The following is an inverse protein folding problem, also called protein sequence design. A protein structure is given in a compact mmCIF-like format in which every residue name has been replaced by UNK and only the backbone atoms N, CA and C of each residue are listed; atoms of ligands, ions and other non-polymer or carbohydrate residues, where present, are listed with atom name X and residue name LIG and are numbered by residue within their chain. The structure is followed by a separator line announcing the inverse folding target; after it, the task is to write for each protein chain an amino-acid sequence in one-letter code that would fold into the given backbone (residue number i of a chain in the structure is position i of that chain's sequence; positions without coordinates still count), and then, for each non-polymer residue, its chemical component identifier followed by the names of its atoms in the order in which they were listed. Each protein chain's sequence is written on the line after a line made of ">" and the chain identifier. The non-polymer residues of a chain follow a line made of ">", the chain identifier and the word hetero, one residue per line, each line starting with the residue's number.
data_IF_764982939790
#
_entry.id   IF_764982939790
#
_cell.length_a   1.000
_cell.length_b   1.000
_cell.length_c   1.000
_cell.angle_alpha   90.00
_cell.angle_beta   90.00
_cell.angle_gamma   90.00
#
_symmetry.space_group_name_H-M   'P 1'
#
loop_
_entity.id
_entity.type
_entity.pdbx_description
1 polymer ?
#
# COMPACT_ATOMS: atom_id res chain seq x y z
N UNK A 1 68.16 37.38 0.71
CA UNK A 1 68.77 35.32 1.19
C UNK A 1 67.21 35.79 1.48
N UNK A 2 66.04 34.82 0.75
CA UNK A 2 64.85 34.21 1.41
C UNK A 2 65.39 32.54 2.21
N UNK A 3 64.59 32.67 3.23
CA UNK A 3 65.72 31.51 4.29
C UNK A 3 65.19 30.13 3.49
N UNK A 4 65.53 29.26 3.05
CA UNK A 4 65.14 28.22 2.43
C UNK A 4 63.90 27.16 3.34
N UNK A 5 64.14 27.54 4.95
CA UNK A 5 63.47 27.05 5.78
C UNK A 5 62.34 27.14 5.74
N UNK A 6 61.72 28.67 5.76
CA UNK A 6 60.33 28.94 5.43
C UNK A 6 59.24 28.58 4.55
N UNK A 7 60.43 28.02 3.18
CA UNK A 7 59.93 27.70 1.99
C UNK A 7 59.32 26.31 1.91
N UNK A 8 59.79 25.44 2.88
CA UNK A 8 59.95 23.93 2.88
C UNK A 8 58.78 23.36 3.90
N UNK A 9 58.40 24.89 5.06
CA UNK A 9 57.50 25.14 6.13
C UNK A 9 56.13 25.61 5.33
N UNK A 10 55.88 26.31 4.36
CA UNK A 10 54.68 27.21 3.38
C UNK A 10 54.39 25.40 2.65
N UNK A 11 55.24 25.08 1.81
CA UNK A 11 54.87 23.93 1.12
C UNK A 11 54.46 22.73 1.98
N UNK A 12 54.91 22.26 3.25
CA UNK A 12 53.96 21.53 3.69
C UNK A 12 52.90 21.62 4.19
N UNK A 13 52.65 23.19 5.08
CA UNK A 13 51.07 23.26 4.97
C UNK A 13 50.55 23.48 4.12
N UNK A 14 50.84 23.91 2.83
CA UNK A 14 50.01 23.72 1.70
C UNK A 14 49.49 21.90 1.28
N UNK A 15 50.47 21.28 1.68
CA UNK A 15 50.66 19.69 1.53
C UNK A 15 49.20 19.11 2.16
N UNK A 16 49.10 19.57 3.70
CA UNK A 16 48.38 19.04 4.84
C UNK A 16 47.35 20.30 4.38
N UNK A 17 46.80 20.78 3.60
CA UNK A 17 45.54 21.62 3.35
C UNK A 17 44.84 20.77 2.66
N UNK A 18 45.81 20.24 1.08
CA UNK A 18 45.16 19.53 0.05
C UNK A 18 44.87 17.61 0.52
N UNK A 19 45.11 17.55 1.91
CA UNK A 19 45.03 16.21 2.21
C UNK A 19 43.47 16.57 3.10
N UNK A 20 42.73 17.90 3.32
CA UNK A 20 41.74 18.30 4.08
C UNK A 20 41.12 18.51 3.63
N UNK A 21 40.93 17.97 1.91
CA UNK A 21 39.57 17.82 1.03
C UNK A 21 39.33 16.97 0.95
N UNK A 22 40.01 15.66 1.86
CA UNK A 22 39.28 14.00 1.12
C UNK A 22 37.90 14.02 2.36
N UNK A 23 37.06 13.97 1.00
CA UNK A 23 35.79 13.11 1.08
C UNK A 23 34.93 13.58 2.45
N UNK A 24 34.30 14.69 1.79
CA UNK A 24 32.81 14.80 2.43
C UNK A 24 31.97 13.47 1.46
N UNK A 25 31.49 12.51 2.34
CA UNK A 25 30.78 11.09 2.43
C UNK A 25 29.36 11.61 1.19
N UNK A 26 29.59 11.61 -0.11
CA UNK A 26 28.05 12.54 -0.11
C UNK A 26 26.76 11.78 0.27
N UNK A 27 26.45 12.35 0.50
CA UNK A 27 25.13 11.78 1.59
C UNK A 27 23.99 11.88 0.68
N UNK A 28 24.24 10.98 -0.64
CA UNK A 28 23.17 10.90 -1.76
C UNK A 28 23.56 9.66 -2.20
N UNK A 29 22.41 8.88 -2.62
CA UNK A 29 22.17 7.72 -2.93
C UNK A 29 22.30 8.41 -4.90
N UNK A 30 23.04 7.13 -5.48
CA UNK A 30 22.90 7.20 -7.08
C UNK A 30 22.18 5.85 -7.41
N UNK A 31 20.90 6.31 -8.46
CA UNK A 31 20.53 5.55 -9.25
C UNK A 31 21.03 5.71 -11.06
N UNK A 32 21.69 4.73 -11.09
CA UNK A 32 22.49 5.04 -13.02
C UNK A 32 21.68 3.78 -13.51
N UNK A 33 22.62 3.41 -15.12
CA UNK A 33 21.82 2.49 -15.83
C UNK A 33 21.93 2.69 -17.31
N UNK A 34 21.30 1.49 -18.04
CA UNK A 34 21.05 1.41 -19.52
C UNK A 34 19.62 1.20 -19.78
N UNK A 35 19.16 1.55 -20.46
CA UNK A 35 17.82 1.00 -21.16
C UNK A 35 17.60 1.03 -22.50
N UNK A 36 17.73 -0.43 -23.19
CA UNK A 36 17.83 -0.33 -24.79
C UNK A 36 16.76 0.07 -25.15
N UNK A 37 16.81 0.37 -26.24
CA UNK A 37 15.48 0.64 -27.21
C UNK A 37 14.59 1.52 -27.05
N UNK A 38 15.05 2.47 -25.93
CA UNK A 38 14.28 3.15 -25.10
C UNK A 38 14.70 5.32 -25.88
N UNK A 39 14.97 5.23 -27.04
CA UNK A 39 15.33 6.21 -27.47
C UNK A 39 14.49 7.51 -27.74
N UNK A 40 14.46 8.57 -27.49
CA UNK A 40 13.44 9.77 -27.11
C UNK A 40 12.18 9.79 -26.06
N UNK A 41 12.27 8.46 -25.40
CA UNK A 41 11.41 8.19 -24.25
C UNK A 41 12.09 8.81 -22.83
N UNK A 42 11.18 9.06 -22.15
CA UNK A 42 11.55 9.73 -20.80
C UNK A 42 11.01 9.19 -19.71
N UNK A 43 12.02 9.10 -18.99
CA UNK A 43 12.21 7.71 -18.11
C UNK A 43 12.50 8.76 -16.76
N UNK A 44 11.59 8.03 -15.58
CA UNK A 44 11.31 9.14 -14.18
C UNK A 44 12.11 8.15 -12.99
N UNK A 45 12.16 8.91 -11.80
CA UNK A 45 12.80 8.61 -10.75
C UNK A 45 11.96 9.13 -10.26
N UNK A 46 10.99 8.55 -9.39
CA UNK A 46 9.92 8.77 -8.43
C UNK A 46 10.06 7.59 -6.82
N UNK A 47 9.46 8.78 -6.01
CA UNK A 47 9.81 8.01 -4.60
C UNK A 47 8.00 7.66 -4.37
N UNK A 48 8.15 6.19 -4.14
CA UNK A 48 6.76 6.19 -3.60
C UNK A 48 6.15 6.25 -1.84
N UNK A 49 5.32 7.55 -1.54
CA UNK A 49 5.12 7.50 -0.51
C UNK A 49 3.92 6.75 -0.17
N UNK A 50 3.52 7.01 1.18
CA UNK A 50 2.18 6.04 1.88
C UNK A 50 0.77 6.64 0.64
N UNK A 51 1.05 7.69 0.88
CA UNK A 51 -0.34 8.19 0.35
C UNK A 51 -0.17 8.95 -1.37
N UNK A 52 0.86 9.22 -1.67
CA UNK A 52 1.43 9.99 -3.23
C UNK A 52 2.39 9.20 -3.77
N UNK A 53 2.92 9.57 -4.64
CA UNK A 53 3.74 9.54 -5.82
C UNK A 53 4.28 10.33 -6.41
N UNK A 54 5.87 11.16 -5.84
CA UNK A 54 6.64 12.58 -6.38
C UNK A 54 7.45 11.66 -7.36
N UNK A 55 7.75 12.60 -8.25
CA UNK A 55 8.72 12.62 -9.31
C UNK A 55 9.48 13.44 -8.80
N UNK A 56 10.62 12.75 -8.45
CA UNK A 56 12.01 12.92 -7.99
C UNK A 56 13.01 13.36 -8.96
N UNK A 57 12.60 13.13 -10.51
CA UNK A 57 13.95 13.53 -11.57
C UNK A 57 13.12 12.46 -12.37
N UNK A 58 13.82 13.13 -14.03
CA UNK A 58 13.05 12.78 -15.18
C UNK A 58 14.87 13.07 -16.14
N UNK A 59 14.68 12.20 -17.24
CA UNK A 59 15.76 12.07 -17.99
C UNK A 59 15.55 11.68 -19.19
N UNK A 60 14.85 12.24 -20.63
CA UNK A 60 15.05 12.28 -22.11
C UNK A 60 16.34 11.19 -22.22
N UNK A 61 15.61 9.77 -22.79
CA UNK A 61 16.86 8.95 -23.31
C UNK A 61 17.10 9.36 -24.77
N UNK A 62 18.33 8.97 -24.69
CA UNK A 62 19.26 9.24 -26.00
C UNK A 62 19.37 7.78 -26.46
N UNK A 63 20.35 7.65 -27.84
CA UNK A 63 20.22 6.55 -28.38
C UNK A 63 20.79 5.20 -27.62
N UNK A 64 22.15 5.87 -26.60
CA UNK A 64 23.04 5.26 -25.63
C UNK A 64 22.01 4.32 -25.02
N UNK A 65 20.92 5.15 -24.11
CA UNK A 65 20.20 4.74 -23.69
C UNK A 65 20.33 4.88 -21.82
N UNK A 66 21.66 5.80 -21.87
CA UNK A 66 22.10 5.87 -20.00
C UNK A 66 21.42 7.37 -19.70
N UNK A 67 21.17 6.94 -18.45
CA UNK A 67 20.56 7.30 -17.04
C UNK A 67 21.71 7.56 -16.09
N UNK A 68 21.51 8.71 -15.11
CA UNK A 68 21.75 8.82 -14.03
C UNK A 68 21.14 9.57 -12.77
N UNK A 69 20.30 9.36 -12.07
CA UNK A 69 19.67 9.79 -11.24
C UNK A 69 20.90 10.22 -9.50
N UNK A 70 20.88 11.28 -9.06
CA UNK A 70 21.07 11.59 -7.64
C UNK A 70 20.37 12.41 -6.42
N UNK A 71 20.23 11.37 -5.78
CA UNK A 71 19.32 12.03 -4.95
C UNK A 71 19.92 12.01 -3.06
N UNK A 72 19.50 12.94 -2.14
CA UNK A 72 19.85 13.00 -1.04
C UNK A 72 19.02 11.39 -0.72
N UNK A 73 20.20 10.87 0.39
CA UNK A 73 19.14 9.63 1.25
C UNK A 73 18.64 9.80 1.88
N UNK A 74 17.66 8.80 1.83
CA UNK A 74 16.68 8.55 2.95
C UNK A 74 17.22 8.95 4.20
N UNK A 75 15.96 8.93 4.93
CA UNK A 75 16.21 8.81 6.94
C UNK A 75 16.27 7.48 7.40
N UNK A 76 15.60 6.82 6.44
CA UNK A 76 14.96 5.47 6.97
C UNK A 76 14.98 4.22 5.64
N UNK A 77 14.73 3.37 5.35
CA UNK A 77 14.65 2.43 4.23
C UNK A 77 13.48 3.46 3.26
N UNK A 78 13.26 3.74 2.64
CA UNK A 78 12.34 4.05 1.40
C UNK A 78 12.20 3.58 0.42
N UNK A 79 11.10 4.04 -0.43
CA UNK A 79 10.70 3.14 -2.14
C UNK A 79 10.66 4.04 -2.58
N UNK A 80 11.13 3.62 -3.95
CA UNK A 80 11.26 3.87 -5.23
C UNK A 80 10.99 3.39 -6.79
N UNK A 81 10.47 4.09 -7.32
CA UNK A 81 10.44 3.66 -8.61
C UNK A 81 10.91 4.22 -10.07
N UNK A 82 11.37 3.44 -10.81
CA UNK A 82 12.41 3.74 -12.48
C UNK A 82 10.52 3.99 -13.06
N UNK A 83 10.19 4.75 -14.02
CA UNK A 83 8.71 4.50 -14.45
C UNK A 83 9.52 4.82 -15.72
N UNK A 84 8.96 3.91 -17.31
CA UNK A 84 9.27 4.14 -18.72
C UNK A 84 7.77 4.06 -19.08
N UNK A 85 7.17 5.07 -19.68
CA UNK A 85 5.83 5.08 -19.65
C UNK A 85 4.95 4.60 -18.65
N UNK A 86 4.01 3.28 -19.13
CA UNK A 86 3.53 2.20 -18.33
C UNK A 86 4.29 1.58 -17.58
N UNK A 87 4.82 1.22 -18.11
CA UNK A 87 5.88 0.18 -16.72
C UNK A 87 6.55 0.63 -15.66
N UNK A 88 6.85 -0.03 -14.76
CA UNK A 88 7.87 -0.05 -13.67
C UNK A 88 8.60 -0.95 -13.00
N UNK A 89 9.50 -0.26 -12.60
CA UNK A 89 10.53 -1.00 -11.82
C UNK A 89 10.76 -0.40 -10.40
N UNK A 90 10.41 -1.21 -9.49
CA UNK A 90 10.39 -0.81 -8.02
C UNK A 90 11.44 -1.39 -7.38
N UNK A 91 11.87 -0.44 -6.51
CA UNK A 91 13.32 -0.85 -5.68
C UNK A 91 13.21 0.31 -4.37
N UNK A 92 13.76 -0.23 -3.64
CA UNK A 92 14.27 0.61 -2.18
C UNK A 92 15.54 0.82 -1.84
N UNK A 93 16.06 1.89 -1.29
CA UNK A 93 17.00 2.65 -1.19
C UNK A 93 17.02 2.44 0.75
N UNK A 94 18.12 2.26 1.48
CA UNK A 94 18.25 2.88 2.69
C UNK A 94 19.41 3.79 3.26
N UNK A 95 20.42 3.30 2.19
CA UNK A 95 22.13 4.20 2.33
C UNK A 95 22.33 5.28 1.65
N UNK A 96 23.48 5.38 1.32
CA UNK A 96 24.42 6.36 0.23
C UNK A 96 24.65 5.38 -1.36
N UNK A 97 23.85 4.07 -1.23
CA UNK A 97 24.16 3.11 -1.95
C UNK A 97 24.32 3.95 -3.54
N UNK A 98 25.31 2.38 -4.34
CA UNK A 98 24.58 3.18 -6.12
C UNK A 98 24.18 2.17 -6.76
N UNK A 99 23.18 1.87 -7.04
CA UNK A 99 22.04 0.98 -7.55
C UNK A 99 22.24 0.74 -9.57
N UNK A 100 22.46 -0.14 -9.76
CA UNK A 100 22.66 0.12 -11.33
C UNK A 100 21.67 -0.94 -12.22
N UNK A 101 20.92 0.06 -13.10
CA UNK A 101 20.08 -1.05 -13.80
C UNK A 101 20.49 -1.10 -15.14
N UNK A 102 20.31 -2.54 -15.96
CA UNK A 102 20.01 -2.80 -16.85
C UNK A 102 18.86 -3.23 -17.49
N UNK A 103 18.22 -2.81 -18.70
CA UNK A 103 16.79 -2.96 -19.26
C UNK A 103 16.76 -2.94 -20.43
N UNK A 104 15.88 -3.56 -21.01
CA UNK A 104 14.93 -3.25 -22.61
C UNK A 104 13.60 -2.71 -22.32
N UNK A 105 13.63 -1.57 -23.17
CA UNK A 105 12.02 -0.76 -23.18
C UNK A 105 11.19 -1.59 -22.99
N UNK A 106 11.09 -2.88 -24.71
CA UNK A 106 9.90 -3.36 -24.87
C UNK A 106 9.90 -3.97 -23.55
N UNK A 107 10.62 -4.97 -22.62
CA UNK A 107 10.26 -6.09 -21.36
C UNK A 107 11.01 -5.15 -20.40
N UNK A 108 10.70 -4.00 -20.21
CA UNK A 108 11.18 -3.15 -19.12
C UNK A 108 10.91 -3.57 -17.85
N UNK A 109 9.84 -4.34 -17.38
CA UNK A 109 9.90 -4.78 -16.00
C UNK A 109 10.57 -6.10 -15.66
N UNK A 110 10.66 -7.14 -16.79
CA UNK A 110 10.97 -8.61 -16.60
C UNK A 110 12.11 -8.74 -17.17
N UNK A 111 12.76 -7.81 -17.68
CA UNK A 111 14.22 -8.16 -18.16
C UNK A 111 15.97 -7.82 -17.23
N UNK A 112 15.01 -6.39 -16.54
CA UNK A 112 16.10 -5.92 -16.27
C UNK A 112 16.67 -6.61 -15.24
N UNK A 113 17.66 -5.98 -15.31
CA UNK A 113 19.09 -6.50 -14.31
C UNK A 113 19.06 -5.43 -13.13
N UNK A 114 20.12 -5.45 -12.14
CA UNK A 114 20.13 -4.89 -10.83
C UNK A 114 21.28 -4.91 -10.19
N UNK A 115 22.04 -4.30 -9.39
CA UNK A 115 23.18 -4.53 -9.21
C UNK A 115 23.53 -3.59 -8.16
N UNK A 116 24.30 -3.98 -7.18
CA UNK A 116 24.61 -2.59 -6.00
C UNK A 116 23.21 -2.60 -4.48
N UNK A 117 22.03 -3.20 -4.87
CA UNK A 117 21.84 -3.35 -3.69
C UNK A 117 20.59 -5.06 -3.74
N UNK A 118 20.82 -5.41 -2.23
CA UNK A 118 20.23 -6.57 -2.70
C UNK A 118 18.82 -6.76 -2.07
N UNK A 119 18.64 -5.32 -1.65
CA UNK A 119 16.91 -5.10 -1.50
C UNK A 119 16.47 -5.53 -3.06
N UNK A 120 16.98 -4.09 -4.20
CA UNK A 120 16.63 -4.37 -4.86
C UNK A 120 16.69 -5.38 -5.61
N UNK A 121 17.42 -6.26 -5.98
CA UNK A 121 17.42 -7.65 -6.52
C UNK A 121 16.03 -8.32 -5.99
N UNK A 122 15.87 -8.41 -4.27
CA UNK A 122 15.01 -9.21 -3.93
C UNK A 122 13.81 -8.76 -4.48
N UNK A 123 13.37 -7.15 -4.15
CA UNK A 123 12.29 -6.50 -4.58
C UNK A 123 12.15 -7.48 -6.63
N UNK A 124 13.18 -7.39 -7.27
CA UNK A 124 13.19 -8.00 -8.53
C UNK A 124 11.83 -9.73 -8.53
N UNK A 125 12.54 -9.96 -7.58
CA UNK A 125 12.12 -11.33 -7.17
C UNK A 125 10.27 -11.60 -6.55
N UNK A 126 10.03 -10.52 -6.20
CA UNK A 126 8.89 -10.31 -5.42
C UNK A 126 7.74 -9.69 -6.70
N UNK A 127 8.49 -9.23 -7.18
CA UNK A 127 7.93 -8.26 -8.47
C UNK A 127 7.62 -9.52 -9.71
N UNK A 128 8.46 -10.18 -10.13
CA UNK A 128 8.19 -11.48 -10.86
C UNK A 128 7.33 -12.14 -10.10
N UNK A 129 7.15 -12.75 -9.12
CA UNK A 129 6.51 -13.55 -8.73
C UNK A 129 5.31 -13.16 -8.53
N UNK A 130 4.52 -11.75 -8.33
CA UNK A 130 3.74 -11.03 -8.47
C UNK A 130 2.71 -10.86 -9.43
N UNK A 131 3.99 -11.01 -10.70
CA UNK A 131 3.54 -10.85 -12.27
C UNK A 131 3.14 -12.59 -12.68
N UNK A 132 3.78 -13.29 -12.29
CA UNK A 132 3.66 -14.65 -12.62
C UNK A 132 2.35 -15.04 -11.90
N UNK A 133 1.63 -14.88 -11.10
CA UNK A 133 0.61 -15.00 -10.13
C UNK A 133 -1.08 -14.05 -10.83
N UNK A 134 0.00 -13.12 -11.34
CA UNK A 134 -1.53 -12.65 -11.92
C UNK A 134 -1.45 -12.71 -13.57
N UNK A 135 -0.50 -13.53 -14.26
CA UNK A 135 -0.74 -13.96 -15.31
C UNK A 135 -1.31 -15.46 -15.19
N UNK A 136 -1.17 -16.04 -14.42
CA UNK A 136 -1.81 -17.22 -13.91
C UNK A 136 -3.05 -17.15 -13.58
N UNK A 137 -3.83 -16.17 -12.82
CA UNK A 137 -5.00 -15.95 -12.45
C UNK A 137 -5.84 -15.37 -13.80
N UNK A 138 -5.33 -14.89 -14.88
CA UNK A 138 -5.62 -14.23 -16.20
C UNK A 138 -6.02 -15.20 -16.91
N UNK A 139 -5.11 -16.38 -17.20
CA UNK A 139 -5.59 -17.60 -17.57
C UNK A 139 -6.83 -18.39 -16.94
N UNK A 140 -6.52 -18.56 -15.46
CA UNK A 140 -7.91 -19.58 -15.62
C UNK A 140 -8.91 -18.42 -15.25
N UNK A 141 -9.05 -17.55 -15.41
CA UNK A 141 -10.45 -16.55 -15.72
C UNK A 141 -10.87 -17.04 -17.46
N UNK A 142 -10.10 -16.91 -17.95
CA UNK A 142 -10.29 -17.29 -19.60
C UNK A 142 -10.80 -18.37 -19.85
N UNK A 143 -10.14 -19.29 -18.94
CA UNK A 143 -10.38 -20.69 -19.33
C UNK A 143 -11.60 -21.28 -18.54
N UNK A 144 -12.38 -20.55 -17.61
CA UNK A 144 -13.56 -20.41 -16.70
C UNK A 144 -14.17 -19.66 -17.38
N UNK A 145 -14.88 -18.54 -17.80
CA UNK A 145 -15.56 -18.06 -18.86
C UNK A 145 -15.05 -18.73 -20.53
N UNK A 146 -14.77 -19.89 -20.26
CA UNK A 146 -15.02 -20.32 -21.65
C UNK A 146 -15.86 -21.57 -21.51
N UNK A 147 -15.92 -21.95 -20.15
CA UNK A 147 -16.43 -23.24 -19.56
C UNK A 147 -15.38 -24.35 -19.56
N UNK A 148 -13.74 -24.42 -20.14
CA UNK A 148 -13.00 -25.41 -20.07
C UNK A 148 -12.61 -25.59 -18.61
N UNK A 149 -12.89 -24.97 -17.64
CA UNK A 149 -12.61 -25.71 -16.41
C UNK A 149 -13.68 -25.64 -15.38
N UNK A 150 -13.91 -26.80 -14.43
CA UNK A 150 -15.25 -26.54 -13.95
C UNK A 150 -14.77 -25.55 -12.66
N UNK A 151 -16.03 -25.17 -11.66
CA UNK A 151 -15.67 -24.29 -10.54
C UNK A 151 -14.64 -24.65 -9.04
N UNK A 152 -14.56 -26.04 -9.14
CA UNK A 152 -13.00 -26.35 -8.37
C UNK A 152 -12.02 -26.17 -8.19
N UNK A 153 -11.62 -26.59 -10.10
CA UNK A 153 -10.87 -26.73 -10.35
C UNK A 153 -10.12 -25.29 -10.62
N UNK A 154 -10.88 -23.88 -10.63
CA UNK A 154 -10.71 -22.61 -10.71
C UNK A 154 -10.40 -22.16 -9.39
N UNK A 155 -11.21 -22.42 -8.33
CA UNK A 155 -11.13 -21.64 -6.79
C UNK A 155 -9.87 -22.79 -6.58
N UNK A 156 -9.39 -24.07 -7.05
CA UNK A 156 -8.08 -24.65 -6.37
C UNK A 156 -7.09 -23.85 -6.83
N UNK A 157 -6.99 -23.79 -8.35
CA UNK A 157 -6.20 -23.03 -9.12
C UNK A 157 -5.68 -21.84 -8.14
N UNK A 158 -6.27 -20.65 -8.31
CA UNK A 158 -6.38 -19.65 -7.60
C UNK A 158 -5.88 -19.95 -5.88
N UNK A 159 -6.53 -20.58 -5.52
CA UNK A 159 -6.08 -21.04 -4.45
C UNK A 159 -4.13 -21.34 -4.06
N UNK A 160 -4.02 -22.00 -5.61
CA UNK A 160 -2.50 -22.53 -5.86
C UNK A 160 -1.76 -21.41 -5.97
N UNK A 161 -1.73 -20.16 -6.33
CA UNK A 161 -1.55 -19.28 -7.47
C UNK A 161 -1.19 -18.34 -6.50
N UNK A 162 -1.87 -18.02 -5.27
CA UNK A 162 -1.47 -17.02 -4.10
C UNK A 162 -0.53 -18.18 -3.15
N UNK A 163 -0.95 -18.97 -2.97
CA UNK A 163 0.45 -20.34 -1.77
C UNK A 163 1.47 -19.83 -2.83
N UNK A 164 1.79 -20.10 -3.86
CA UNK A 164 3.18 -19.77 -4.52
C UNK A 164 3.82 -18.53 -4.17
N UNK A 165 2.84 -17.30 -4.85
CA UNK A 165 3.40 -16.20 -4.59
C UNK A 165 4.13 -16.25 -2.77
N UNK A 166 2.74 -16.55 -1.97
CA UNK A 166 3.05 -16.47 -0.18
C UNK A 166 4.31 -16.99 0.29
N UNK A 167 4.82 -18.44 -0.71
CA UNK A 167 5.92 -19.13 -0.36
C UNK A 167 6.95 -18.55 -0.59
N UNK A 168 7.17 -17.66 -1.82
CA UNK A 168 8.58 -16.74 -1.85
C UNK A 168 8.56 -15.44 -0.86
N UNK A 169 7.58 -14.93 -0.97
CA UNK A 169 7.38 -13.72 0.30
C UNK A 169 7.47 -14.28 1.02
N UNK A 170 6.95 -15.02 2.18
CA UNK A 170 7.31 -15.48 3.36
C UNK A 170 9.05 -16.22 3.47
N UNK A 171 9.69 -16.10 2.97
CA UNK A 171 11.43 -15.94 2.77
C UNK A 171 11.69 -14.41 3.00
N UNK A 172 10.90 -13.19 2.76
CA UNK A 172 11.68 -12.06 3.39
C UNK A 172 10.66 -11.56 4.25
N UNK A 173 9.73 -12.10 4.52
CA UNK A 173 8.85 -11.40 5.74
C UNK A 173 9.45 -12.01 6.97
N UNK A 174 9.19 -13.36 6.98
CA UNK A 174 10.03 -14.10 8.18
C UNK A 174 11.60 -13.96 8.63
N UNK A 175 12.33 -14.17 7.22
CA UNK A 175 13.71 -13.96 7.30
C UNK A 175 14.83 -12.58 7.64
N UNK A 176 13.85 -11.45 7.12
CA UNK A 176 14.68 -10.26 7.23
C UNK A 176 12.80 -9.23 7.42
N UNK A 177 12.02 -9.42 8.64
CA UNK A 177 11.12 -8.65 9.01
C UNK A 177 11.31 -7.05 9.01
N UNK A 178 12.45 -6.81 9.41
CA UNK A 178 13.10 -5.30 8.97
C UNK A 178 13.11 -4.74 7.85
N UNK A 179 13.53 -5.77 6.78
CA UNK A 179 13.76 -5.17 5.55
C UNK A 179 12.82 -4.34 5.08
N UNK A 180 13.19 -3.43 3.38
CA UNK A 180 12.13 -3.06 3.24
C UNK A 180 11.70 -3.69 1.83
N UNK A 181 12.33 -5.54 2.01
CA UNK A 181 11.67 -5.87 1.14
C UNK A 181 10.35 -6.60 1.28
N UNK A 182 10.84 -7.14 2.71
CA UNK A 182 9.94 -7.94 3.73
C UNK A 182 8.43 -6.93 3.93
N UNK A 183 8.01 -5.17 4.14
CA UNK A 183 7.40 -4.52 3.29
C UNK A 183 6.50 -4.81 2.00
N UNK A 184 7.76 -4.31 1.38
CA UNK A 184 7.24 -4.83 -0.21
C UNK A 184 6.43 -5.98 -0.53
N UNK A 185 6.72 -6.80 -0.06
CA UNK A 185 6.34 -8.19 -0.47
C UNK A 185 5.10 -8.37 0.37
N UNK A 186 4.65 -7.67 2.04
CA UNK A 186 3.63 -8.36 2.50
C UNK A 186 2.57 -7.25 1.69
N UNK A 187 2.86 -6.17 0.51
CA UNK A 187 1.83 -5.30 0.04
C UNK A 187 1.94 -5.51 -0.99
N UNK A 188 1.98 -6.99 -1.83
CA UNK A 188 1.68 -6.75 -3.40
C UNK A 188 0.40 -7.66 -3.49
N UNK A 189 0.13 -7.41 -4.31
CA UNK A 189 -2.08 -7.66 -4.63
C UNK A 189 -1.74 -8.60 -5.93
N UNK A 190 -2.63 -9.28 -6.29
CA UNK A 190 -2.64 -10.07 -7.16
C UNK A 190 -4.67 -9.71 -7.76
N UNK A 191 -4.56 -9.00 -8.76
CA UNK A 191 -6.29 -8.10 -9.44
C UNK A 191 -6.58 -7.24 -8.45
N UNK A 192 -5.61 -6.59 -7.28
CA UNK A 192 -5.98 -5.57 -6.67
C UNK A 192 -5.99 -6.12 -5.37
N UNK A 193 -5.86 -7.60 -4.91
CA UNK A 193 -6.54 -7.79 -3.63
C UNK A 193 -5.05 -8.59 -3.18
N UNK A 194 -4.65 -7.85 -1.75
CA UNK A 194 -3.43 -8.27 -1.35
C UNK A 194 -3.37 -9.62 -1.40
N UNK A 195 -2.41 -9.97 -1.17
CA UNK A 195 -1.38 -11.64 -1.00
C UNK A 195 -1.86 -12.27 0.05
N UNK A 196 -1.38 -11.18 1.44
CA UNK A 196 -1.75 -11.14 2.88
C UNK A 196 -3.09 -10.79 3.08
N UNK A 197 -4.27 -11.57 3.18
CA UNK A 197 -5.06 -10.74 3.77
C UNK A 197 -5.12 -10.63 5.22
N UNK A 198 -5.30 -9.17 5.52
CA UNK A 198 -5.23 -8.68 6.99
C UNK A 198 -6.15 -9.16 7.96
N UNK A 199 -7.22 -10.16 7.58
CA UNK A 199 -8.33 -10.77 8.51
C UNK A 199 -8.27 -12.12 8.51
N UNK A 200 -7.39 -12.91 8.09
CA UNK A 200 -6.71 -13.89 7.86
C UNK A 200 -5.83 -14.43 9.13
N UNK A 201 -6.62 -15.19 9.84
CA UNK A 201 -5.64 -15.65 11.40
C UNK A 201 -4.08 -16.09 10.81
N UNK A 202 -3.93 -16.57 9.70
CA UNK A 202 -2.31 -17.49 9.37
C UNK A 202 -1.67 -16.09 8.62
N UNK A 203 -1.97 -15.18 8.22
CA UNK A 203 -1.77 -14.09 7.18
C UNK A 203 -1.55 -12.88 8.08
N UNK A 204 -2.52 -12.37 9.51
CA UNK A 204 -1.96 -11.88 10.64
C UNK A 204 -0.58 -11.79 10.99
N UNK A 205 -0.14 -13.14 11.47
CA UNK A 205 1.55 -13.36 11.45
C UNK A 205 2.49 -12.53 10.86
N UNK A 206 1.83 -11.87 9.34
CA UNK A 206 3.38 -11.65 8.80
C UNK A 206 3.11 -10.30 8.84
N UNK A 207 1.84 -9.51 8.85
CA UNK A 207 1.86 -7.95 9.61
C UNK A 207 2.39 -7.95 10.92
N UNK A 208 2.17 -8.92 11.78
CA UNK A 208 3.10 -8.65 12.77
C UNK A 208 4.44 -8.79 13.47
N UNK A 209 4.82 -9.54 12.66
CA UNK A 209 6.14 -9.83 12.13
C UNK A 209 6.87 -8.86 12.03
N UNK A 210 6.49 -7.89 10.80
CA UNK A 210 7.11 -6.91 9.99
C UNK A 210 6.76 -5.68 10.85
N UNK A 211 5.37 -5.25 11.29
CA UNK A 211 5.21 -4.05 11.97
C UNK A 211 6.49 -3.75 13.53
N UNK A 212 6.38 -4.94 14.62
CA UNK A 212 7.43 -5.41 15.65
C UNK A 212 8.02 -4.48 14.73
N UNK A 213 8.87 -5.23 14.14
CA UNK A 213 10.60 -5.23 13.09
C UNK A 213 10.79 -3.61 12.95
N UNK A 214 9.81 -3.27 12.35
CA UNK A 214 9.47 -1.98 11.76
C UNK A 214 9.81 -0.80 13.04
N UNK A 215 9.12 -1.03 13.75
CA UNK A 215 8.38 -0.20 15.14
C UNK A 215 9.84 -0.32 15.79
N UNK A 216 10.77 -1.31 15.72
CA UNK A 216 12.33 -1.69 16.49
C UNK A 216 13.06 -1.20 15.81
N UNK A 217 13.45 -1.06 14.34
CA UNK A 217 13.99 -0.47 14.03
C UNK A 217 13.95 1.04 13.07
N UNK A 218 12.88 1.69 13.28
CA UNK A 218 12.34 2.62 12.30
C UNK A 218 11.23 3.49 12.84
N UNK A 219 10.72 3.41 14.08
CA UNK A 219 10.00 4.00 15.04
C UNK A 219 9.03 5.65 14.39
N UNK A 220 10.29 6.08 14.31
CA UNK A 220 9.78 7.35 13.34
C UNK A 220 9.30 7.64 11.56
N UNK A 221 9.45 6.27 11.18
CA UNK A 221 8.90 5.51 10.11
C UNK A 221 7.65 6.01 9.73
N UNK A 222 6.82 6.50 8.84
CA UNK A 222 5.76 6.53 8.96
C UNK A 222 4.99 5.22 8.32
N UNK A 223 5.93 4.28 8.01
CA UNK A 223 5.58 2.92 7.46
C UNK A 223 5.42 2.19 8.45
N UNK A 224 6.37 2.35 9.70
CA UNK A 224 6.42 1.68 11.15
C UNK A 224 4.86 1.86 11.40
N UNK A 225 4.34 3.41 11.45
CA UNK A 225 3.08 3.37 12.01
C UNK A 225 1.64 3.11 11.84
N UNK A 226 2.34 2.95 10.17
CA UNK A 226 1.06 2.19 9.40
C UNK A 226 0.93 0.95 9.65
N UNK A 227 2.43 0.23 9.39
CA UNK A 227 2.33 -1.29 10.16
C UNK A 227 2.03 -1.37 11.36
N UNK A 228 2.12 -0.66 12.61
CA UNK A 228 1.44 -0.96 13.73
C UNK A 228 -0.08 -0.90 13.40
N UNK A 229 -0.37 0.24 12.93
CA UNK A 229 -2.09 0.45 12.72
C UNK A 229 -2.50 -0.98 12.12
N UNK A 230 -1.99 -1.36 11.62
CA UNK A 230 -2.63 -2.78 10.54
C UNK A 230 -2.71 -3.95 11.49
N UNK A 231 -1.44 -4.31 11.93
CA UNK A 231 -0.76 -5.13 13.08
C UNK A 231 -2.27 -5.30 14.14
N UNK A 232 -2.42 -4.31 14.74
CA UNK A 232 -3.35 -4.33 15.52
C UNK A 232 -4.73 -4.51 15.26
N UNK A 233 -5.22 -3.80 14.16
CA UNK A 233 -6.61 -3.93 13.66
C UNK A 233 -6.61 -5.56 12.82
N UNK A 234 -5.55 -6.38 12.45
CA UNK A 234 -5.42 -7.50 12.19
C UNK A 234 -5.42 -8.68 13.37
N UNK A 235 -5.27 -8.33 14.47
CA UNK A 235 -5.45 -9.02 15.76
C UNK A 235 -6.81 -8.56 16.45
N UNK A 236 -7.14 -7.85 16.73
CA UNK A 236 -8.05 -7.48 17.09
C UNK A 236 -9.26 -8.48 16.32
N UNK A 237 -9.36 -8.24 15.20
CA UNK A 237 -10.18 -9.04 14.17
C UNK A 237 -10.30 -10.71 14.47
N UNK A 238 -8.91 -11.27 14.34
CA UNK A 238 -8.42 -12.45 14.30
C UNK A 238 -8.40 -12.84 15.65
N UNK A 239 -8.51 -12.43 16.72
CA UNK A 239 -8.76 -12.78 17.93
C UNK A 239 -9.57 -13.16 18.83
N UNK A 240 -10.91 -12.83 17.78
CA UNK A 240 -12.32 -12.55 17.96
C UNK A 240 -13.04 -13.54 19.14
N UNK A 241 -13.64 -12.83 20.00
CA UNK A 241 -14.31 -13.80 20.97
C UNK A 241 -13.95 -14.15 22.42
N UNK A 242 -12.11 -14.05 22.39
CA UNK A 242 -11.76 -14.55 23.87
C UNK A 242 -10.63 -13.58 24.27
N UNK A 243 -11.21 -11.96 24.40
CA UNK A 243 -11.09 -11.76 25.73
C UNK A 243 -11.70 -10.24 26.37
N UNK A 244 -11.82 -11.06 27.54
CA UNK A 244 -12.91 -10.62 28.43
C UNK A 244 -11.40 -8.81 28.35
N UNK A 245 -11.70 -7.45 28.59
CA UNK A 245 -11.61 -6.18 28.77
C UNK A 245 -10.63 -6.21 29.38
N UNK A 246 -9.14 -5.83 29.34
CA UNK A 246 -8.31 -5.38 29.77
C UNK A 246 -8.47 -3.82 29.45
N UNK A 247 -8.97 -2.56 30.63
CA UNK A 247 -8.56 -1.70 30.53
C UNK A 247 -7.50 -1.12 30.25
N UNK A 248 -7.73 -0.20 29.08
CA UNK A 248 -6.85 0.85 28.57
C UNK A 248 -7.00 1.82 28.78
N UNK A 249 -7.10 3.04 30.09
CA UNK A 249 -7.29 3.84 30.00
C UNK A 249 -6.13 4.81 29.51
N UNK A 250 -7.21 6.08 28.93
CA UNK A 250 -6.33 7.29 28.13
C UNK A 250 -5.86 6.95 27.16
N UNK A 251 -5.84 6.76 25.60
CA UNK A 251 -5.54 6.96 24.48
C UNK A 251 -6.79 6.77 23.73
N UNK A 252 -7.31 8.03 22.99
CA UNK A 252 -8.13 8.01 22.20
C UNK A 252 -7.46 7.23 20.70
N UNK A 253 -7.08 6.06 20.71
CA UNK A 253 -6.55 5.62 19.52
C UNK A 253 -7.32 4.78 18.85
N UNK A 254 -7.38 5.15 17.85
CA UNK A 254 -8.57 4.72 16.71
C UNK A 254 -8.38 3.32 16.35
N UNK A 255 -9.02 2.45 16.70
CA UNK A 255 -8.48 0.89 16.51
C UNK A 255 -9.07 0.11 14.88
N UNK A 256 -9.15 1.37 13.85
CA UNK A 256 -9.26 1.23 12.69
C UNK A 256 -8.56 2.20 12.00
N UNK A 257 -8.03 1.82 10.21
CA UNK A 257 -7.86 2.72 9.72
C UNK A 257 -8.76 3.47 9.25
N UNK A 258 -8.54 5.27 9.69
CA UNK A 258 -9.04 6.26 9.42
C UNK A 258 -9.16 6.30 8.13
N UNK A 259 -10.28 7.46 7.53
CA UNK A 259 -10.73 7.45 6.57
C UNK A 259 -11.37 8.74 6.08
N UNK A 260 -11.01 9.67 5.47
CA UNK A 260 -10.86 10.90 5.18
C UNK A 260 -11.05 11.33 3.79
N UNK A 261 -12.41 11.43 3.65
CA UNK A 261 -12.24 12.15 1.65
C UNK A 261 -13.61 12.38 1.43
N UNK A 262 -13.73 13.33 0.39
CA UNK A 262 -14.90 14.64 0.08
C UNK A 262 -16.24 14.18 0.36
N UNK A 263 -16.97 14.68 1.13
CA UNK A 263 -18.67 14.11 1.40
C UNK A 263 -19.65 15.15 0.21
N UNK A 264 -20.74 15.08 -0.14
CA UNK A 264 -21.43 15.56 -1.13
C UNK A 264 -21.02 17.45 -1.28
N UNK A 265 -20.63 17.81 -0.19
CA UNK A 265 -20.53 19.37 -0.26
C UNK A 265 -19.28 19.50 -0.19
N UNK A 266 -18.41 18.58 -0.76
CA UNK A 266 -17.12 18.86 -1.20
C UNK A 266 -16.53 19.55 0.27
N UNK A 267 -16.94 18.96 1.52
CA UNK A 267 -15.88 18.70 2.80
C UNK A 267 -15.74 17.57 3.05
N UNK A 268 -14.51 17.73 3.54
CA UNK A 268 -13.53 16.21 3.57
C UNK A 268 -14.98 15.83 4.92
N UNK A 269 -14.85 14.65 5.69
CA UNK A 269 -15.49 13.98 6.38
C UNK A 269 -14.64 12.77 6.84
N UNK A 270 -14.19 13.00 7.76
CA UNK A 270 -13.46 11.68 8.57
C UNK A 270 -14.03 10.56 9.37
N UNK A 271 -13.88 9.19 9.49
CA UNK A 271 -14.35 8.30 9.66
C UNK A 271 -14.46 8.52 10.92
N UNK A 272 -13.57 8.67 11.57
CA UNK A 272 -13.22 8.79 13.34
C UNK A 272 -13.94 9.80 13.99
N UNK A 273 -14.52 11.02 13.09
CA UNK A 273 -15.20 11.91 14.06
C UNK A 273 -16.86 11.24 13.77
N UNK A 274 -17.14 10.21 13.10
CA UNK A 274 -18.42 9.56 12.64
C UNK A 274 -18.81 8.76 13.89
N UNK A 275 -17.36 7.67 13.87
CA UNK A 275 -17.43 6.88 14.41
C UNK A 275 -17.45 6.96 16.56
N UNK A 276 -17.81 8.42 16.57
CA UNK A 276 -17.62 8.84 18.06
C UNK A 276 -18.61 8.25 18.55
N UNK A 277 -18.59 7.71 19.49
CA UNK A 277 -20.24 7.01 20.66
C UNK A 277 -21.29 6.82 19.48
N UNK A 278 -20.95 5.99 18.60
CA UNK A 278 -21.58 4.92 17.57
C UNK A 278 -21.78 3.88 17.10
N UNK A 279 -22.30 3.01 16.94
CA UNK A 279 -21.94 2.46 16.01
C UNK A 279 -21.97 2.42 14.29
N UNK A 280 -21.22 1.80 13.33
CA UNK A 280 -20.91 2.75 12.67
C UNK A 280 -20.72 1.59 11.12
N UNK A 281 -21.52 1.26 10.37
CA UNK A 281 -21.68 0.48 9.23
C UNK A 281 -20.36 1.39 8.14
N UNK A 282 -19.74 0.69 7.60
CA UNK A 282 -18.65 1.08 7.12
C UNK A 282 -18.63 0.86 5.34
N UNK A 283 -19.56 0.85 4.51
CA UNK A 283 -19.84 0.67 3.32
C UNK A 283 -19.24 0.80 1.64
N UNK A 284 -17.98 -0.04 1.54
CA UNK A 284 -17.80 0.36 0.78
C UNK A 284 -18.83 -0.17 -1.33
N UNK A 285 -18.83 1.05 -1.68
CA UNK A 285 -19.99 0.36 -2.73
C UNK A 285 -19.91 1.55 -4.05
N UNK A 286 -20.59 1.02 -5.45
CA UNK A 286 -20.87 2.08 -6.10
C UNK A 286 -22.21 2.19 -7.38
N UNK A 287 -22.37 3.05 -7.29
CA UNK A 287 -23.85 3.76 -6.81
C UNK A 287 -24.50 3.08 -8.45
N UNK A 288 -23.44 2.99 -9.69
CA UNK A 288 -23.43 2.87 -11.13
C UNK A 288 -23.91 0.99 -11.29
N UNK A 289 -24.09 0.17 -10.00
CA UNK A 289 -23.89 -0.73 -10.17
C UNK A 289 -25.81 -1.23 -10.44
N UNK A 290 -26.28 -2.14 -10.93
CA UNK A 290 -27.62 -2.86 -11.60
C UNK A 290 -28.17 -3.16 -9.90
N UNK A 291 -27.14 -3.59 -8.72
CA UNK A 291 -27.73 -3.69 -7.34
C UNK A 291 -27.65 -2.98 -6.50
N UNK A 292 -27.11 -1.57 -6.67
CA UNK A 292 -26.91 -0.54 -5.58
C UNK A 292 -28.61 0.06 -5.32
N UNK A 293 -29.35 0.33 -6.11
CA UNK A 293 -30.50 0.58 -5.30
C UNK A 293 -31.47 -0.26 -4.96
N UNK A 294 -31.45 -1.38 -5.39
CA UNK A 294 -32.29 -2.06 -4.00
C UNK A 294 -31.09 -2.23 -2.70
N UNK A 295 -29.85 -2.54 -2.65
CA UNK A 295 -29.02 -2.58 -1.59
C UNK A 295 -29.80 -1.21 -0.85
N UNK A 296 -29.61 -0.30 -1.19
CA UNK A 296 -29.52 1.04 -0.43
C UNK A 296 -31.15 1.28 -0.10
N UNK A 297 -31.98 0.52 -0.82
CA UNK A 297 -33.10 0.37 -0.38
C UNK A 297 -33.28 -0.54 1.03
N UNK A 298 -33.02 -1.81 1.10
CA UNK A 298 -32.42 -1.85 2.37
C UNK A 298 -31.50 -1.84 3.55
N UNK A 299 -30.59 -0.76 3.23
CA UNK A 299 -30.14 -0.30 4.42
C UNK A 299 -30.92 1.14 5.16
N UNK A 300 -31.30 1.24 4.32
CA UNK A 300 -32.55 2.58 4.60
C UNK A 300 -33.94 2.13 5.31
N UNK A 301 -33.68 1.14 5.41
CA UNK A 301 -35.03 0.76 6.19
C UNK A 301 -34.25 0.39 7.91
N UNK A 302 -32.73 -0.52 7.47
CA UNK A 302 -32.02 -0.50 8.69
C UNK A 302 -31.67 0.79 9.38
N UNK A 303 -30.96 1.63 8.50
CA UNK A 303 -30.77 2.59 9.04
C UNK A 303 -31.78 3.81 9.82
N UNK A 304 -33.36 3.92 9.35
CA UNK A 304 -34.43 4.40 10.16
C UNK A 304 -34.70 4.44 11.22
N UNK A 305 -34.15 2.29 11.34
CA UNK A 305 -34.43 1.56 12.78
C UNK A 305 -33.97 1.84 13.60
N UNK A 306 -32.45 2.01 13.13
CA UNK A 306 -31.42 2.18 14.45
C UNK A 306 -30.31 3.75 14.73
N UNK A 307 -30.77 4.46 13.77
CA UNK A 307 -30.11 5.36 13.55
C UNK A 307 -30.58 6.51 14.96
N UNK A 308 -31.52 6.36 15.67
CA UNK A 308 -32.00 7.23 16.97
C UNK A 308 -31.69 6.04 17.62
N UNK A 309 -31.00 5.39 17.78
CA UNK A 309 -30.14 4.47 18.84
C UNK A 309 -28.84 4.56 18.79
N UNK A 310 -28.11 5.36 18.05
CA UNK A 310 -26.82 5.52 17.90
C UNK A 310 -26.14 5.00 16.56
N UNK A 311 -26.84 4.37 15.73
CA UNK A 311 -26.15 3.71 14.42
C UNK A 311 -25.95 5.09 13.28
N UNK A 312 -24.74 4.69 12.75
CA UNK A 312 -24.90 5.47 11.22
C UNK A 312 -24.37 4.81 10.20
N UNK A 313 -24.10 5.19 8.96
CA UNK A 313 -23.32 4.25 7.78
C UNK A 313 -22.52 5.53 7.51
N UNK A 314 -21.58 5.05 7.00
CA UNK A 314 -20.16 5.92 6.30
C UNK A 314 -20.34 5.15 5.21
N UNK A 315 -20.61 5.56 4.17
CA UNK A 315 -20.59 5.10 2.58
C UNK A 315 -20.02 5.62 1.66
N UNK A 316 -19.11 4.74 1.22
CA UNK A 316 -17.72 4.98 0.13
C UNK A 316 -18.59 4.62 -0.80
N UNK A 317 -18.28 5.82 -2.07
CA UNK A 317 -17.93 5.75 -2.91
C UNK A 317 -17.23 5.63 -3.78
N UNK A 318 -16.99 4.32 -4.72
CA UNK A 318 -15.75 4.05 -5.97
C UNK A 318 -16.36 4.29 -7.31
N UNK A 319 -17.26 4.97 -7.66
CA UNK A 319 -17.76 5.49 -9.17
C UNK A 319 -16.26 6.14 -9.67
N UNK A 320 -16.11 6.24 -10.90
CA UNK A 320 -15.42 7.06 -11.41
C UNK A 320 -15.68 8.25 -11.91
N UNK A 321 -17.50 8.68 -11.90
CA UNK A 321 -18.23 9.40 -12.14
C UNK A 321 -18.67 10.60 -10.77
N UNK A 322 -18.11 11.71 -10.11
CA UNK A 322 -18.12 11.69 -8.92
C UNK A 322 -19.47 13.15 -9.39
N UNK A 323 -20.27 12.97 -10.25
CA UNK A 323 -21.51 14.04 -10.91
C UNK A 323 -22.46 12.68 -10.69
N UNK A 324 -22.44 11.33 -10.93
CA UNK A 324 -23.37 10.61 -11.12
C UNK A 324 -23.36 10.53 -9.55
N UNK A 325 -21.82 10.40 -8.55
CA UNK A 325 -22.42 9.72 -7.30
C UNK A 325 -23.22 10.76 -6.49
N UNK A 326 -22.57 12.55 -6.70
CA UNK A 326 -23.53 13.38 -6.27
C UNK A 326 -25.01 13.33 -6.14
N UNK A 327 -25.58 13.06 -7.28
CA UNK A 327 -26.60 12.82 -7.59
C UNK A 327 -27.20 11.97 -7.50
N UNK A 328 -26.93 10.62 -7.00
CA UNK A 328 -27.23 9.35 -6.60
C UNK A 328 -27.55 9.14 -4.97
N UNK A 329 -26.15 10.01 -4.48
CA UNK A 329 -26.52 10.02 -2.61
C UNK A 329 -26.79 11.29 -1.90
N UNK A 330 -27.37 12.38 -2.93
CA UNK A 330 -28.46 13.41 -2.52
C UNK A 330 -29.46 12.94 -1.56
N UNK A 331 -29.80 11.67 -2.69
CA UNK A 331 -31.30 10.94 -1.65
C UNK A 331 -31.15 10.34 -0.70
N UNK A 332 -30.18 10.20 -0.12
CA UNK A 332 -29.96 9.14 0.94
C UNK A 332 -30.02 9.83 2.36
N UNK A 333 -30.21 9.36 3.20
CA UNK A 333 -30.29 10.00 4.61
C UNK A 333 -28.98 9.61 5.65
N UNK A 334 -28.02 8.76 5.16
CA UNK A 334 -26.79 8.66 5.80
C UNK A 334 -25.54 9.54 5.14
N UNK A 335 -24.45 9.81 5.76
CA UNK A 335 -23.55 10.08 5.56
C UNK A 335 -22.54 9.47 4.11
N UNK A 336 -22.31 9.68 2.56
CA UNK A 336 -21.53 9.43 1.33
C UNK A 336 -20.52 10.35 1.58
N UNK A 337 -19.34 9.90 1.01
CA UNK A 337 -18.13 9.93 0.57
C UNK A 337 -17.51 9.46 -0.91
N UNK A 338 -17.14 10.12 -1.24
CA UNK A 338 -16.64 9.42 -2.45
C UNK A 338 -14.92 9.69 -2.39
N UNK A 339 -14.36 8.87 -2.72
CA UNK A 339 -13.01 8.40 -3.53
C UNK A 339 -12.90 8.71 -4.64
N UNK A 340 -11.94 9.96 -5.24
CA UNK A 340 -11.41 9.92 -6.52
C UNK A 340 -10.35 9.15 -7.18
N UNK A 341 -10.13 8.38 -6.15
CA UNK A 341 -9.32 7.42 -7.20
C UNK A 341 -10.03 5.61 -7.39
N UNK A 342 -11.06 5.66 -6.97
CA UNK A 342 -12.26 4.30 -8.11
C UNK A 342 -11.26 3.58 -7.38
N UNK A 343 -11.90 2.67 -8.59
CA UNK A 343 -11.02 1.22 -8.70
C UNK A 343 -9.48 1.22 -8.03
N UNK A 344 -8.96 2.22 -8.12
CA UNK A 344 -7.51 2.47 -7.77
C UNK A 344 -7.14 2.69 -6.32
N UNK A 345 -8.00 3.15 -5.91
CA UNK A 345 -8.55 3.31 -4.22
C UNK A 345 -7.33 2.41 -3.23
N UNK A 346 -6.58 3.58 -2.95
CA UNK A 346 -6.13 3.14 -1.61
C UNK A 346 -6.50 2.74 -0.69
N UNK A 347 -7.48 3.13 -0.15
CA UNK A 347 -8.38 2.99 0.62
C UNK A 347 -8.77 1.34 0.83
N UNK A 348 -9.49 1.24 -0.44
CA UNK A 348 -10.46 0.36 -1.06
C UNK A 348 -9.23 -1.11 -0.56
N UNK A 349 -8.12 -0.69 -1.26
CA UNK A 349 -6.58 -1.97 -1.42
C UNK A 349 -6.91 -2.04 0.53
N UNK A 350 -6.41 -0.90 1.06
CA UNK A 350 -6.03 -1.49 2.57
C UNK A 350 -6.98 -1.63 3.33
N UNK A 351 -8.41 -1.71 2.98
CA UNK A 351 -9.54 -2.14 3.55
C UNK A 351 -10.06 -3.67 2.76
N UNK A 352 -9.11 -4.31 2.10
CA UNK A 352 -8.74 -5.37 1.15
C UNK A 352 -10.32 -5.87 0.73
N UNK A 353 -10.94 -4.97 -0.13
CA UNK A 353 -12.02 -4.59 -0.86
C UNK A 353 -12.23 -5.49 -1.92
N UNK A 354 -12.89 -6.62 -1.78
CA UNK A 354 -12.67 -8.18 -3.06
C UNK A 354 -13.43 -7.87 -3.62
N UNK A 355 -14.90 -7.15 -3.81
CA UNK A 355 -16.26 -7.20 -4.10
C UNK A 355 -17.19 -6.15 -3.29
N UNK A 356 -17.74 -5.22 -4.31
CA UNK A 356 -18.76 -4.53 -3.94
C UNK A 356 -20.23 -5.02 -4.09
N UNK A 357 -20.95 -4.94 -2.80
CA UNK A 357 -20.53 -4.06 -1.75
C UNK A 357 -19.65 -4.72 -0.68
N UNK A 358 -19.07 -3.97 -0.23
CA UNK A 358 -17.96 -4.76 0.98
C UNK A 358 -18.48 -4.05 2.30
N UNK A 359 -18.46 -4.59 3.34
CA UNK A 359 -19.07 -3.98 4.70
C UNK A 359 -17.94 -3.99 6.20
N UNK A 360 -17.94 -3.16 6.47
CA UNK A 360 -17.27 -3.33 7.78
C UNK A 360 -17.67 -2.61 9.06
N UNK A 361 -18.38 -2.96 10.24
CA UNK A 361 -18.76 -2.30 11.26
C UNK A 361 -17.89 -2.35 12.20
N UNK A 362 -17.99 -1.00 12.84
CA UNK A 362 -17.81 -0.13 13.93
C UNK A 362 -18.23 -0.18 15.46
N UNK A 363 -17.88 -0.86 16.36
CA UNK A 363 -18.85 -0.92 17.39
C UNK A 363 -18.70 0.70 18.19
N UNK A 364 -19.48 1.05 19.15
CA UNK A 364 -20.20 2.68 19.69
C UNK A 364 -18.56 2.41 20.56
N UNK A 365 -17.60 2.07 20.92
CA UNK A 365 -16.05 2.34 21.33
C UNK A 365 -15.38 2.47 19.76
N UNK A 366 -15.60 3.30 18.57
CA UNK A 366 -14.87 3.01 17.82
C UNK A 366 -13.63 2.02 17.50
N UNK A 367 -14.29 0.77 17.70
CA UNK A 367 -12.94 -0.65 16.84
C UNK A 367 -13.89 -1.47 16.09
N UNK A 368 -13.24 -1.56 14.92
CA UNK A 368 -13.74 -2.58 14.39
C UNK A 368 -13.83 -3.65 14.65
N UNK A 369 -14.98 -4.42 14.65
CA UNK A 369 -15.68 -5.72 15.19
C UNK A 369 -15.61 -7.03 14.22
N UNK A 370 -15.98 -6.48 12.84
CA UNK A 370 -16.47 -7.41 11.92
C UNK A 370 -16.46 -7.09 10.53
N UNK A 371 -16.37 -8.11 9.95
CA UNK A 371 -16.76 -7.83 7.85
C UNK A 371 -17.55 -8.65 8.03
N UNK A 372 -18.34 -8.65 7.53
CA UNK A 372 -19.97 -8.56 6.99
C UNK A 372 -19.72 -9.30 6.22
N UNK A 373 -19.94 -10.31 5.66
CA UNK A 373 -19.77 -11.62 4.49
C UNK A 373 -20.73 -11.92 3.77
N UNK A 374 -22.14 -11.69 4.46
CA UNK A 374 -23.87 -11.81 4.15
C UNK A 374 -24.66 -10.73 4.13
N UNK A 375 -24.99 -10.27 3.34
CA UNK A 375 -26.04 -9.30 4.19
C UNK A 375 -27.37 -9.58 4.51
N UNK A 376 -27.61 -11.05 4.60
CA UNK A 376 -28.81 -11.74 5.77
C UNK A 376 -28.55 -11.36 7.08
N UNK A 377 -26.93 -11.35 7.06
CA UNK A 377 -27.00 -10.98 8.61
C UNK A 377 -26.73 -9.60 9.41
N UNK A 378 -26.57 -8.49 8.32
CA UNK A 378 -26.56 -7.11 8.78
C UNK A 378 -27.24 -6.83 9.84
N UNK A 379 -28.46 -6.50 10.18
CA UNK A 379 -29.06 -6.87 11.15
C UNK A 379 -28.97 -6.98 12.11
N UNK A 380 -28.31 -8.32 12.44
CA UNK A 380 -27.89 -9.01 13.78
C UNK A 380 -26.73 -8.51 14.01
N UNK A 381 -25.71 -7.96 13.43
CA UNK A 381 -24.34 -7.86 13.79
C UNK A 381 -24.73 -6.29 13.92
N UNK A 382 -25.38 -5.20 13.30
CA UNK A 382 -25.98 -4.13 14.15
C UNK A 382 -25.83 -3.94 15.63
N UNK A 383 -27.20 -4.90 15.67
CA UNK A 383 -27.38 -5.27 17.08
C UNK A 383 -26.44 -5.70 18.41
N UNK A 384 -25.81 -6.54 17.95
CA UNK A 384 -24.20 -6.83 18.74
C UNK A 384 -23.68 -5.28 18.95
N UNK A 385 -23.36 -4.54 17.96
CA UNK A 385 -22.35 -3.56 18.00
C UNK A 385 -23.19 -2.48 19.12
N UNK A 386 -23.95 -2.38 18.96
CA UNK A 386 -24.84 -1.07 19.40
C UNK A 386 -24.60 -1.33 21.05
#
# INVERSE_FOLDING_TARGET
>A
MINNKHIHKLLAICLICIIAYGCQKSNTFTVKGVVAGSTGQTLYLENTGLSSITILDSVKLKIDGKFTFKQPRPKYPDFYRLRLKNQLIHFSVDSTETITFTADAHNFVTSYTVEGSENSKAFKEITLAQLDANQELKKLRNSYGMNLIPDSTYQESIMNAVASYKEIAKKYIFGAPMSPTAYFALFQQIDGLWFFDLYDRTDSKAYGAVATSYKTFYPESPRAKQLESLALQSLKVTRGERQKTIEMENATEVSFIDIELPGINDKDIKLSDVAKGKAVLVNFTAYQTEWSPAFNMNLSELYSKYKDKGFEIYQISLDSDAHFWKNAASNIPWISVHDPQSIYSSIAAIYNVRQLPALFLLNKKGEMVKRIESVDTIESDIKAAM
#
